data_IF_678336951665
#
_entry.id   IF_678336951665
#
_cell.length_a   1.000
_cell.length_b   1.000
_cell.length_c   1.000
_cell.angle_alpha   90.00
_cell.angle_beta   90.00
_cell.angle_gamma   90.00
#
_symmetry.space_group_name_H-M   'P 1'
#
loop_
_entity.id
_entity.type
_entity.pdbx_description
1 polymer ?
#
# COMPACT_ATOMS: atom_id res chain seq x y z
N UNK A 1 7.29 -16.10 9.06
CA UNK A 1 6.35 -16.61 9.85
C UNK A 1 4.87 -15.91 9.93
N UNK A 2 3.58 -15.49 9.75
CA UNK A 2 2.61 -15.35 10.23
C UNK A 2 2.52 -13.85 10.69
N UNK A 3 2.83 -12.97 10.25
CA UNK A 3 2.69 -12.00 10.51
C UNK A 3 0.94 -10.91 10.91
N UNK A 4 0.83 -11.66 12.26
CA UNK A 4 -0.28 -11.47 13.03
C UNK A 4 -0.25 -9.91 13.28
N UNK A 5 -1.00 -8.99 13.70
CA UNK A 5 -1.23 -7.40 14.63
C UNK A 5 -1.47 -8.08 15.39
N UNK A 6 -1.44 -7.64 16.70
CA UNK A 6 -1.98 -7.73 17.77
C UNK A 6 -1.95 -5.97 18.80
N UNK A 7 -2.82 -5.90 19.14
CA UNK A 7 -2.87 -4.86 20.42
C UNK A 7 -2.32 -5.07 21.50
N UNK A 8 -1.05 -4.20 22.53
CA UNK A 8 -0.74 -4.56 23.50
C UNK A 8 -0.42 -3.10 24.00
N UNK A 9 -0.27 -3.39 25.21
CA UNK A 9 -0.28 -1.76 26.39
C UNK A 9 -1.34 -1.30 26.79
N UNK A 10 -1.03 -0.25 27.66
CA UNK A 10 -2.35 0.13 28.29
C UNK A 10 -3.03 0.57 27.71
N UNK A 11 -4.12 0.67 27.22
CA UNK A 11 -5.41 0.89 26.73
C UNK A 11 -5.44 -0.08 25.42
N UNK A 12 -5.08 -1.08 25.38
CA UNK A 12 -5.24 -1.80 24.26
C UNK A 12 -7.09 -2.67 24.27
N UNK A 13 -6.91 -3.16 25.46
CA UNK A 13 -8.16 -3.40 24.94
C UNK A 13 -9.39 -2.48 25.29
N UNK A 14 -9.23 -1.29 25.61
CA UNK A 14 -10.24 -0.33 25.15
C UNK A 14 -10.39 -0.09 23.75
N UNK A 15 -8.84 0.20 23.14
CA UNK A 15 -8.79 0.23 21.76
C UNK A 15 -9.32 -1.05 20.86
N UNK A 16 -9.47 -2.16 21.35
CA UNK A 16 -9.93 -3.36 20.73
C UNK A 16 -10.95 -3.19 20.47
N UNK A 17 -12.34 -3.18 21.52
CA UNK A 17 -13.61 -2.74 22.31
C UNK A 17 -14.05 -1.72 21.31
N UNK A 18 -13.09 -0.32 20.95
CA UNK A 18 -13.67 0.64 20.19
C UNK A 18 -14.00 0.46 19.24
N UNK A 19 -12.83 -0.51 18.25
CA UNK A 19 -12.73 -0.94 16.60
C UNK A 19 -13.78 -1.94 16.53
N UNK A 20 -14.22 -3.11 17.77
CA UNK A 20 -15.18 -3.91 17.52
C UNK A 20 -16.38 -3.29 17.29
N UNK A 21 -16.76 -2.39 18.22
CA UNK A 21 -17.91 -1.76 18.27
C UNK A 21 -18.03 -0.59 16.86
N UNK A 22 -16.99 0.15 16.17
CA UNK A 22 -17.26 0.82 14.93
C UNK A 22 -17.40 -0.12 14.42
N UNK A 23 -16.58 -1.63 14.04
CA UNK A 23 -16.72 -2.22 12.40
C UNK A 23 -18.41 -2.85 12.83
N UNK A 24 -18.82 -3.19 13.91
CA UNK A 24 -20.21 -4.12 14.26
C UNK A 24 -21.45 -3.00 13.95
N UNK A 25 -21.13 -1.70 14.38
CA UNK A 25 -21.97 -0.48 14.22
C UNK A 25 -22.48 -0.03 12.29
N UNK A 26 -20.97 -0.68 11.83
CA UNK A 26 -20.61 -0.11 10.38
C UNK A 26 -20.88 -1.10 9.45
N UNK A 27 -21.46 -2.56 9.58
CA UNK A 27 -20.79 -3.67 8.93
C UNK A 27 -21.59 -3.36 7.12
N UNK A 28 -22.34 -3.21 7.24
CA UNK A 28 -22.95 -3.04 5.43
C UNK A 28 -22.33 -1.99 5.28
N UNK A 29 -22.51 -0.73 5.80
CA UNK A 29 -21.12 0.14 5.27
C UNK A 29 -20.35 -0.18 4.55
N UNK A 30 -18.94 -1.00 5.76
CA UNK A 30 -18.01 -1.13 5.18
C UNK A 30 -17.94 -2.68 4.16
N UNK A 31 -18.75 -3.17 4.17
CA UNK A 31 -18.50 -4.53 3.03
C UNK A 31 -19.41 -3.97 1.61
N UNK A 32 -19.57 -2.58 1.53
CA UNK A 32 -20.06 -2.25 0.07
C UNK A 32 -19.63 -0.84 0.34
N UNK A 33 -19.00 -0.13 0.68
CA UNK A 33 -18.38 1.54 0.62
C UNK A 33 -17.18 1.16 0.24
N UNK A 34 -15.98 0.48 0.11
CA UNK A 34 -15.19 -0.05 -0.31
C UNK A 34 -14.72 -0.19 -2.11
N UNK A 35 -14.23 -0.11 -2.62
CA UNK A 35 -14.37 -0.19 -4.32
C UNK A 35 -13.71 -2.01 -4.44
N UNK A 36 -14.46 -2.74 -5.00
CA UNK A 36 -14.08 -4.11 -5.08
C UNK A 36 -13.52 -4.23 -6.21
N UNK A 37 -11.64 -5.00 -5.89
CA UNK A 37 -11.06 -5.49 -7.22
C UNK A 37 -9.81 -4.57 -7.31
N UNK A 38 -10.02 -3.54 -6.86
CA UNK A 38 -8.46 -3.07 -6.30
C UNK A 38 -7.45 -3.24 -5.86
N UNK A 39 -6.16 -3.86 -6.62
CA UNK A 39 -5.12 -4.88 -6.00
C UNK A 39 -4.21 -3.70 -5.28
N UNK A 40 -4.03 -2.62 -4.70
CA UNK A 40 -3.31 -1.81 -3.91
C UNK A 40 -4.23 -0.83 -3.61
N UNK A 41 -4.29 -0.18 -2.59
CA UNK A 41 -5.15 1.27 -1.63
C UNK A 41 -4.16 1.15 -1.20
N UNK A 42 -3.97 2.91 -1.12
CA UNK A 42 -2.26 2.96 -0.61
C UNK A 42 -2.26 4.62 0.54
N UNK A 43 -3.35 5.08 0.11
CA UNK A 43 -4.31 6.18 0.90
C UNK A 43 -5.55 6.01 1.68
N UNK A 44 -5.47 6.36 2.79
CA UNK A 44 -6.95 6.36 3.79
C UNK A 44 -6.75 5.05 4.44
N UNK A 45 -8.28 5.09 5.06
CA UNK A 45 -8.29 4.38 6.37
C UNK A 45 -9.06 3.08 5.46
N UNK A 46 -8.15 1.85 5.95
CA UNK A 46 -8.83 0.37 4.92
C UNK A 46 -10.05 -0.48 6.11
N UNK A 47 -10.57 0.28 6.15
CA UNK A 47 -11.48 -0.47 7.40
C UNK A 47 -12.33 -1.62 7.29
N UNK A 48 -12.18 -1.93 5.79
CA UNK A 48 -12.74 -2.70 5.51
C UNK A 48 -11.82 -4.45 5.79
N UNK A 49 -10.62 -3.85 6.09
CA UNK A 49 -9.61 -4.65 6.75
C UNK A 49 -9.74 -5.38 7.90
N UNK A 50 -10.98 -4.47 8.59
CA UNK A 50 -11.15 -5.22 9.99
C UNK A 50 -12.58 -5.91 9.97
N UNK A 51 -13.35 -6.31 8.64
CA UNK A 51 -14.20 -7.16 8.90
C UNK A 51 -14.13 -8.55 9.19
N UNK A 52 -14.89 -9.41 10.13
CA UNK A 52 -15.03 -10.12 10.59
C UNK A 52 -14.62 -11.48 9.88
N UNK A 53 -15.20 -11.73 8.50
CA UNK A 53 -14.56 -12.12 7.21
C UNK A 53 -13.03 -12.32 6.61
N UNK A 54 -12.56 -11.29 7.23
CA UNK A 54 -11.30 -10.52 6.68
C UNK A 54 -10.54 -11.01 7.35
N UNK A 55 -10.79 -11.31 8.88
CA UNK A 55 -10.50 -12.29 9.92
C UNK A 55 -9.22 -10.83 10.62
N UNK A 56 -9.90 -9.87 10.21
CA UNK A 56 -9.36 -8.57 11.52
C UNK A 56 -7.73 -8.21 11.57
N UNK A 57 -7.37 -7.68 10.23
CA UNK A 57 -6.31 -7.11 9.80
C UNK A 57 -5.93 -6.00 10.63
N UNK A 58 -5.61 -5.57 11.28
CA UNK A 58 -5.27 -4.45 11.81
C UNK A 58 -3.77 -3.77 11.65
N UNK A 59 -2.74 -4.50 10.91
CA UNK A 59 -1.86 -3.30 10.54
C UNK A 59 -2.54 -3.18 9.21
N UNK A 60 -3.36 -3.89 8.23
CA UNK A 60 -3.84 -3.24 7.09
C UNK A 60 -4.73 -2.35 7.33
N UNK A 61 -5.63 -1.99 8.03
CA UNK A 61 -6.20 -0.90 8.37
C UNK A 61 -5.67 0.29 8.71
N UNK A 62 -4.25 0.21 9.65
CA UNK A 62 -3.29 1.08 9.92
C UNK A 62 -2.52 1.88 8.66
N UNK A 63 -2.42 0.80 7.59
CA UNK A 63 -1.55 1.25 6.59
C UNK A 63 -2.30 2.24 5.86
N UNK A 64 -1.53 3.51 5.48
CA UNK A 64 -2.51 4.48 4.86
C UNK A 64 -3.31 5.60 5.20
N UNK A 65 -3.33 5.25 6.75
CA UNK A 65 -3.48 6.64 8.12
C UNK A 65 -2.82 7.82 8.13
N UNK A 66 -1.86 7.71 7.39
CA UNK A 66 -0.93 8.94 7.19
C UNK A 66 -0.60 9.68 8.24
N UNK A 67 -0.36 8.78 9.58
CA UNK A 67 -0.16 9.37 11.30
C UNK A 67 -1.26 10.23 11.83
N UNK A 68 -2.24 10.25 11.06
CA UNK A 68 -3.75 10.26 12.07
C UNK A 68 -4.13 9.32 12.77
N UNK A 69 -3.86 8.09 12.85
CA UNK A 69 -4.31 6.90 13.87
C UNK A 69 -3.20 6.68 14.92
N UNK A 70 -2.13 7.22 15.07
CA UNK A 70 -0.80 7.08 15.64
C UNK A 70 0.47 6.58 14.93
N UNK A 71 1.53 6.30 15.76
CA UNK A 71 2.84 6.74 15.62
C UNK A 71 3.57 4.85 15.42
N UNK A 72 3.77 4.78 14.18
CA UNK A 72 4.79 3.32 14.19
C UNK A 72 5.91 3.67 14.82
N UNK A 73 6.06 2.99 16.34
CA UNK A 73 7.40 2.61 16.31
C UNK A 73 8.83 1.51 15.90
N UNK A 74 7.73 0.36 15.77
CA UNK A 74 8.60 -0.97 15.26
C UNK A 74 7.76 -1.57 14.53
N UNK A 75 8.47 -2.12 13.34
CA UNK A 75 7.85 -2.92 11.94
C UNK A 75 8.72 -4.01 11.67
N UNK A 76 8.07 -5.52 12.15
CA UNK A 76 8.63 -6.72 10.72
C UNK A 76 8.62 -6.43 9.92
N UNK A 77 9.46 -6.77 9.16
CA UNK A 77 9.64 -6.41 7.54
C UNK A 77 9.74 -8.48 6.81
N UNK A 78 9.82 -8.74 5.96
CA UNK A 78 10.21 -9.77 5.20
C UNK A 78 12.00 -8.90 4.10
N UNK A 79 12.53 -9.51 4.47
CA UNK A 79 13.99 -9.02 3.46
C UNK A 79 14.24 -9.75 2.13
N UNK A 80 14.54 -9.40 1.40
CA UNK A 80 14.49 -10.14 -0.15
C UNK A 80 16.15 -10.19 -0.39
N UNK A 81 16.78 -10.93 -1.36
CA UNK A 81 17.78 -10.99 -2.19
C UNK A 81 18.47 -10.19 -2.57
N UNK A 82 19.28 -9.61 -2.64
CA UNK A 82 20.12 -8.44 -3.46
C UNK A 82 20.65 -8.91 -4.71
N UNK A 83 20.47 -8.27 -5.62
CA UNK A 83 20.84 -8.72 -7.56
C UNK A 83 22.40 -8.73 -7.20
N UNK A 84 22.69 -9.75 -7.49
CA UNK A 84 24.58 -9.39 -7.81
C UNK A 84 25.23 -8.50 -8.44
N UNK A 85 24.35 -8.08 -10.19
CA UNK A 85 24.50 -6.96 -10.66
C UNK A 85 23.33 -6.50 -10.95
N UNK A 86 23.60 -5.34 -11.48
CA UNK A 86 22.07 -4.66 -11.98
C UNK A 86 22.23 -3.52 -13.05
N UNK A 87 21.71 -3.30 -13.38
CA UNK A 87 21.75 -2.61 -15.09
C UNK A 87 20.54 -1.74 -15.25
N UNK A 88 20.89 -0.49 -15.64
CA UNK A 88 19.88 0.59 -16.18
C UNK A 88 19.53 0.83 -17.76
N UNK A 89 18.48 0.71 -18.21
CA UNK A 89 18.04 0.86 -19.37
C UNK A 89 17.56 2.01 -19.47
N UNK A 90 17.62 2.84 -20.70
CA UNK A 90 16.44 4.27 -20.95
C UNK A 90 16.39 4.10 -21.89
N UNK A 91 14.76 4.48 -21.62
CA UNK A 91 13.86 3.86 -23.42
C UNK A 91 13.21 5.34 -23.46
N UNK A 92 13.53 6.01 -24.53
CA UNK A 92 12.95 7.12 -25.43
C UNK A 92 11.81 6.84 -25.71
N UNK A 93 10.54 7.95 -25.75
CA UNK A 93 9.55 7.61 -26.48
C UNK A 93 8.75 8.85 -26.74
N UNK A 94 8.05 8.74 -27.58
CA UNK A 94 7.33 10.43 -28.57
C UNK A 94 6.59 11.03 -27.33
N UNK A 95 5.88 10.58 -26.36
CA UNK A 95 5.37 10.84 -25.52
C UNK A 95 5.12 10.14 -24.05
N UNK A 96 4.42 10.76 -23.10
CA UNK A 96 4.39 10.15 -21.91
C UNK A 96 3.45 9.35 -21.99
N UNK A 97 1.91 8.77 -22.89
CA UNK A 97 1.43 8.01 -22.83
C UNK A 97 2.23 6.81 -23.15
N UNK A 98 2.43 6.84 -24.32
CA UNK A 98 3.05 5.53 -24.87
C UNK A 98 4.54 5.25 -24.17
N UNK A 99 4.94 5.99 -23.37
CA UNK A 99 6.25 5.32 -22.32
C UNK A 99 5.03 5.02 -21.36
N UNK A 100 4.19 5.30 -20.79
CA UNK A 100 3.62 4.11 -20.36
C UNK A 100 2.96 3.10 -20.59
N UNK A 101 2.46 3.24 -21.84
CA UNK A 101 1.31 1.44 -22.57
C UNK A 101 2.89 0.51 -22.58
N UNK A 102 3.77 1.06 -22.73
CA UNK A 102 5.17 0.45 -22.87
C UNK A 102 5.53 -0.72 -21.51
N UNK A 103 5.40 0.07 -20.55
CA UNK A 103 5.85 -0.20 -19.43
C UNK A 103 5.21 -1.65 -18.82
N UNK A 104 3.94 -1.97 -19.02
CA UNK A 104 3.15 -2.97 -18.67
C UNK A 104 4.00 -4.68 -19.68
N UNK A 105 4.42 -3.88 -20.89
CA UNK A 105 5.44 -5.29 -21.76
C UNK A 105 6.58 -5.27 -21.06
N UNK A 106 7.45 -4.29 -20.43
CA UNK A 106 8.06 -4.65 -19.48
C UNK A 106 8.46 -5.82 -18.39
N UNK A 107 6.94 -6.39 -17.55
CA UNK A 107 7.07 -6.58 -16.62
C UNK A 107 7.30 -8.43 -17.04
N UNK A 108 7.23 -9.04 -17.85
CA UNK A 108 7.58 -10.29 -17.78
C UNK A 108 8.98 -10.35 -18.50
N UNK A 109 9.62 -9.57 -18.66
CA UNK A 109 11.51 -9.50 -18.15
C UNK A 109 11.99 -9.39 -16.75
N UNK A 110 11.05 -9.74 -15.54
CA UNK A 110 10.98 -9.03 -14.12
C UNK A 110 12.21 -7.96 -13.98
N UNK A 111 12.05 -6.95 -14.23
CA UNK A 111 12.65 -5.34 -14.08
C UNK A 111 12.40 -5.24 -11.88
N UNK A 112 13.79 -4.90 -11.78
CA UNK A 112 13.40 -4.38 -10.43
C UNK A 112 12.60 -2.95 -10.22
N UNK A 113 12.52 -2.32 -10.89
CA UNK A 113 11.80 -0.89 -11.21
C UNK A 113 11.55 -0.79 -12.56
N UNK A 114 10.19 -0.42 -12.59
CA UNK A 114 9.80 0.54 -13.93
C UNK A 114 9.72 2.26 -13.27
N UNK A 115 10.24 3.30 -13.51
CA UNK A 115 9.61 4.24 -13.26
C UNK A 115 9.62 4.68 -15.21
N UNK A 116 8.51 5.28 -14.94
CA UNK A 116 8.43 6.98 -16.25
C UNK A 116 8.67 8.33 -15.41
N UNK A 117 9.43 8.83 -16.40
CA UNK A 117 10.03 10.47 -16.68
C UNK A 117 8.87 11.12 -17.18
N UNK A 118 8.34 12.15 -17.43
CA UNK A 118 7.80 12.78 -17.89
C UNK A 118 9.18 13.88 -18.28
N UNK A 119 8.89 14.36 -19.73
CA UNK A 119 9.94 15.56 -20.60
C UNK A 119 10.63 16.95 -19.51
N UNK A 120 9.50 17.43 -19.01
CA UNK A 120 9.83 18.62 -18.41
C UNK A 120 10.25 18.26 -17.33
N UNK A 121 10.15 17.14 -16.26
CA UNK A 121 11.52 16.10 -15.36
C UNK A 121 12.83 16.30 -16.12
N UNK A 122 12.80 15.44 -17.24
CA UNK A 122 14.00 15.03 -17.75
C UNK A 122 15.01 16.64 -18.20
N UNK A 123 14.26 17.05 -19.00
CA UNK A 123 14.94 18.77 -19.09
C UNK A 123 15.65 19.67 -18.32
N UNK A 124 15.32 19.24 -16.91
CA UNK A 124 15.53 19.95 -15.37
C UNK A 124 14.45 20.81 -15.68
N UNK A 125 13.52 21.36 -14.90
CA UNK A 125 12.99 22.45 -14.46
C UNK A 125 13.12 23.68 -15.08
N UNK A 126 13.22 24.22 -16.22
CA UNK A 126 13.12 25.79 -16.62
C UNK A 126 11.71 26.26 -16.81
N UNK A 127 11.43 26.78 -15.70
CA UNK A 127 10.69 27.85 -15.53
C UNK A 127 11.47 29.15 -15.97
#
# INVERSE_FOLDING_TARGET
GAGGSRVSGPGGAALSRGLEELVGGNLALLRTGYPAGLPRRISGYALDALLPEAGVDLARAFCGSEGTLGVVTEATVRLVESPPARALAVLGYPDESAAAEAAVGLLPYGPLTVEGMAEDLVRGGRG
#
